data_IF_794198012864
#
_entry.id   IF_794198012864
#
_cell.length_a   1.000
_cell.length_b   1.000
_cell.length_c   1.000
_cell.angle_alpha   90.00
_cell.angle_beta   90.00
_cell.angle_gamma   90.00
#
_symmetry.space_group_name_H-M   'P 1'
#
loop_
_entity.id
_entity.type
_entity.pdbx_description
1 polymer ?
#
# COMPACT_ATOMS: atom_id res chain seq x y z
N UNK A 1 61.64 72.97 60.16
CA UNK A 1 62.50 72.80 58.53
C UNK A 1 62.16 71.04 58.03
N UNK A 2 62.16 71.29 56.99
CA UNK A 2 62.38 70.10 55.73
C UNK A 2 61.38 68.67 55.53
N UNK A 3 59.97 68.43 56.53
CA UNK A 3 59.02 67.78 56.11
C UNK A 3 58.23 67.67 55.07
N UNK A 4 57.29 69.09 55.33
CA UNK A 4 56.23 69.18 54.26
C UNK A 4 56.13 69.75 52.99
N UNK A 5 58.13 70.17 52.38
CA UNK A 5 57.89 70.71 50.93
C UNK A 5 58.46 69.10 50.10
N UNK A 6 59.29 68.03 50.69
CA UNK A 6 59.35 67.11 50.01
C UNK A 6 58.18 66.36 49.71
N UNK A 7 57.29 65.94 50.26
CA UNK A 7 56.13 65.62 49.80
C UNK A 7 55.34 65.89 48.89
N UNK A 8 54.87 67.11 48.47
CA UNK A 8 54.53 68.11 47.26
C UNK A 8 55.75 68.07 46.26
N UNK A 9 57.27 68.01 46.12
CA UNK A 9 58.13 67.91 44.98
C UNK A 9 58.39 66.34 44.37
N UNK A 10 57.88 65.44 45.12
CA UNK A 10 57.45 64.20 45.37
C UNK A 10 56.29 63.51 44.09
N UNK A 11 55.11 64.29 44.50
CA UNK A 11 53.89 63.96 43.80
C UNK A 11 53.83 64.76 42.71
N UNK A 12 54.67 66.15 42.69
CA UNK A 12 54.31 66.54 41.58
C UNK A 12 56.08 65.95 40.14
N UNK A 13 56.63 65.04 40.74
CA UNK A 13 57.39 64.56 40.18
C UNK A 13 57.06 63.04 39.16
N UNK A 14 56.30 62.32 40.10
CA UNK A 14 55.42 61.36 39.72
C UNK A 14 54.51 61.55 38.58
N UNK A 15 54.03 62.79 38.30
CA UNK A 15 52.87 63.35 37.06
C UNK A 15 53.66 63.50 36.41
N UNK A 16 54.96 63.66 35.90
CA UNK A 16 55.63 64.03 35.26
C UNK A 16 56.18 62.61 33.98
N UNK A 17 56.35 61.21 34.74
CA UNK A 17 56.50 59.98 34.55
C UNK A 17 55.28 58.78 33.63
N UNK A 18 54.00 59.71 33.94
CA UNK A 18 52.55 59.40 33.56
C UNK A 18 52.38 60.00 32.25
N UNK A 19 53.16 61.23 31.59
CA UNK A 19 52.96 62.07 30.05
C UNK A 19 53.56 61.44 29.57
N UNK A 20 54.67 60.09 29.52
CA UNK A 20 55.80 59.82 29.44
C UNK A 20 55.81 58.66 27.78
N UNK A 21 54.46 58.11 27.26
CA UNK A 21 53.99 56.63 26.93
C UNK A 21 52.79 57.43 25.89
N UNK A 22 53.44 58.13 25.23
CA UNK A 22 52.82 58.47 24.28
C UNK A 22 53.39 57.61 22.79
N UNK A 23 53.12 56.57 22.36
CA UNK A 23 53.27 55.66 21.23
C UNK A 23 51.49 55.75 20.63
N UNK A 24 51.92 56.79 20.55
CA UNK A 24 50.35 57.17 19.07
C UNK A 24 50.33 56.19 18.01
N UNK A 25 50.03 55.15 18.28
CA UNK A 25 49.74 54.01 17.39
C UNK A 25 48.22 54.53 16.70
N UNK A 26 47.66 55.83 15.67
CA UNK A 26 46.86 55.78 15.13
C UNK A 26 46.14 54.73 14.52
N UNK A 27 45.25 54.09 15.20
CA UNK A 27 44.05 53.23 14.75
C UNK A 27 43.59 53.92 13.97
N UNK A 28 43.72 53.80 12.79
CA UNK A 28 42.64 54.18 11.80
C UNK A 28 41.37 53.16 11.70
N UNK A 29 39.79 53.44 11.95
CA UNK A 29 39.05 52.40 11.96
C UNK A 29 39.22 51.74 10.62
N UNK A 30 40.26 50.41 10.62
CA UNK A 30 40.29 49.40 9.74
C UNK A 30 39.13 49.41 8.63
N UNK A 31 39.02 49.65 7.21
CA UNK A 31 37.90 50.29 6.65
C UNK A 31 37.01 48.93 6.68
N UNK A 32 36.10 48.58 7.31
CA UNK A 32 34.88 47.69 7.53
C UNK A 32 35.16 46.90 6.07
N UNK A 33 34.97 47.42 5.35
CA UNK A 33 34.34 47.18 3.83
C UNK A 33 35.91 46.10 3.09
N UNK A 34 37.26 46.52 3.70
CA UNK A 34 38.04 45.98 3.53
C UNK A 34 38.72 44.40 4.41
N UNK A 35 37.92 44.63 5.95
CA UNK A 35 38.29 43.59 6.47
C UNK A 35 37.00 42.27 5.69
N UNK A 36 35.63 42.99 5.43
CA UNK A 36 34.83 42.22 5.12
C UNK A 36 35.33 41.53 3.48
N UNK A 37 35.81 42.13 2.70
CA UNK A 37 36.51 41.59 1.34
C UNK A 37 38.00 40.23 1.68
N UNK A 38 38.39 40.84 2.53
CA UNK A 38 39.52 39.94 3.02
C UNK A 38 38.73 38.39 3.53
N UNK A 39 37.60 38.67 4.55
CA UNK A 39 37.20 37.42 5.42
C UNK A 39 36.50 36.63 4.44
N UNK A 40 35.86 37.37 3.35
CA UNK A 40 34.87 36.52 2.47
C UNK A 40 35.94 35.55 1.20
N UNK A 41 37.11 36.22 0.79
CA UNK A 41 38.21 35.98 0.39
C UNK A 41 38.76 34.78 0.89
N UNK A 42 38.76 34.77 2.24
CA UNK A 42 39.72 33.63 3.00
C UNK A 42 38.37 32.60 3.20
N UNK A 43 37.16 32.70 3.54
CA UNK A 43 36.23 31.79 3.25
C UNK A 43 35.96 31.20 1.43
N UNK A 44 35.87 32.13 0.45
CA UNK A 44 36.07 31.33 -0.25
C UNK A 44 37.34 30.76 -1.31
N UNK A 45 38.84 31.18 -0.13
CA UNK A 45 39.47 30.43 -0.61
C UNK A 45 39.60 28.71 -0.42
N UNK A 46 40.69 28.29 -1.01
CA UNK A 46 40.65 26.29 -1.10
C UNK A 46 40.82 26.09 0.41
N UNK A 47 41.27 26.82 1.43
CA UNK A 47 41.78 26.67 2.15
C UNK A 47 40.85 27.15 3.32
N UNK A 48 39.79 27.98 3.32
CA UNK A 48 38.70 28.13 4.03
C UNK A 48 37.77 27.22 3.60
N UNK A 49 37.59 26.81 2.19
CA UNK A 49 36.72 25.85 1.62
C UNK A 49 36.81 24.35 2.58
N UNK A 50 38.86 24.20 2.75
CA UNK A 50 38.85 22.63 3.11
C UNK A 50 38.46 22.93 5.08
N UNK A 51 38.57 24.23 5.17
CA UNK A 51 38.31 23.52 6.86
C UNK A 51 36.85 23.79 7.08
N UNK A 52 36.20 24.59 6.72
CA UNK A 52 34.53 24.36 6.40
C UNK A 52 34.12 22.91 6.33
N UNK A 53 34.99 22.47 5.74
CA UNK A 53 34.88 20.88 4.92
C UNK A 53 35.31 20.13 6.43
N UNK A 54 36.20 20.30 6.93
CA UNK A 54 36.92 19.28 7.61
C UNK A 54 35.67 19.93 8.94
N UNK A 55 35.11 20.70 9.58
CA UNK A 55 33.90 21.18 10.20
C UNK A 55 32.68 20.90 10.11
N UNK A 56 32.36 20.17 9.30
CA UNK A 56 31.24 19.93 8.90
C UNK A 56 31.27 18.18 8.46
N UNK A 57 32.66 17.54 8.91
CA UNK A 57 32.95 16.20 8.94
C UNK A 57 32.89 15.88 10.65
N UNK A 58 32.68 16.99 11.57
CA UNK A 58 33.00 16.84 13.23
C UNK A 58 30.99 16.09 13.11
N UNK A 59 30.78 15.44 13.92
CA UNK A 59 29.39 14.79 14.14
C UNK A 59 28.89 15.59 15.33
N UNK A 60 29.61 16.25 15.85
CA UNK A 60 28.76 17.43 16.97
C UNK A 60 28.22 18.65 15.99
N UNK A 61 28.83 19.09 14.89
CA UNK A 61 28.62 20.54 14.05
C UNK A 61 27.48 19.65 12.88
N UNK A 62 27.94 18.79 12.42
CA UNK A 62 26.16 17.60 11.77
C UNK A 62 25.01 17.86 13.20
N UNK A 63 24.85 17.00 13.63
CA UNK A 63 23.87 17.26 14.60
C UNK A 63 23.60 18.68 15.66
N UNK A 64 24.99 19.64 15.02
CA UNK A 64 24.01 20.86 15.73
C UNK A 64 23.36 21.74 14.10
N UNK A 65 23.92 21.52 12.75
CA UNK A 65 23.15 21.76 12.05
C UNK A 65 22.30 20.94 11.39
N UNK A 66 21.23 20.40 12.58
CA UNK A 66 19.51 20.16 12.13
C UNK A 66 18.77 21.40 11.28
N UNK A 67 18.85 20.72 9.65
CA UNK A 67 17.97 21.40 8.80
C UNK A 67 16.70 21.72 9.60
N UNK A 68 16.36 22.78 9.66
CA UNK A 68 14.65 23.26 10.61
C UNK A 68 14.07 22.03 9.76
N UNK A 69 13.38 21.40 10.88
CA UNK A 69 12.15 20.42 10.77
C UNK A 69 10.87 20.41 9.71
N UNK A 70 10.61 21.59 10.02
CA UNK A 70 9.49 22.26 9.26
C UNK A 70 10.15 22.38 7.61
N UNK A 71 10.94 22.47 7.39
CA UNK A 71 11.40 22.44 5.82
C UNK A 71 12.31 21.05 5.43
N UNK A 72 13.04 20.02 6.76
CA UNK A 72 12.89 18.49 6.64
C UNK A 72 11.39 18.31 6.09
N UNK A 73 10.16 18.05 6.78
CA UNK A 73 9.05 17.15 6.68
C UNK A 73 8.49 18.05 5.52
N UNK A 74 8.29 18.94 5.25
CA UNK A 74 8.14 19.58 3.85
C UNK A 74 8.56 19.37 2.46
N UNK A 75 9.96 18.86 2.84
CA UNK A 75 10.99 18.75 1.48
C UNK A 75 10.70 17.03 1.46
N UNK A 76 10.64 16.49 2.32
CA UNK A 76 9.88 14.56 2.57
C UNK A 76 8.87 14.21 2.07
N UNK A 77 7.91 15.38 2.26
CA UNK A 77 6.16 15.56 1.72
C UNK A 77 6.50 15.69 0.25
N UNK A 78 7.13 16.89 -0.26
CA UNK A 78 7.32 16.71 -1.51
C UNK A 78 8.18 16.28 -2.75
N UNK A 79 9.20 15.23 -1.56
CA UNK A 79 9.93 14.50 -2.36
C UNK A 79 8.74 13.46 -2.62
N UNK A 80 8.54 12.76 -1.61
CA UNK A 80 7.39 11.81 -1.40
C UNK A 80 6.28 11.91 -2.37
N UNK A 81 5.32 13.06 -2.28
CA UNK A 81 4.30 13.50 -3.60
C UNK A 81 4.51 13.50 -4.63
N UNK A 82 5.74 13.80 -5.11
CA UNK A 82 5.98 14.51 -6.55
C UNK A 82 6.16 12.71 -7.04
N UNK A 83 6.17 13.51 -9.07
CA UNK A 83 5.94 12.28 -9.42
C UNK A 83 7.44 11.48 -9.39
N UNK A 84 8.69 12.16 -9.31
CA UNK A 84 9.93 11.19 -9.01
C UNK A 84 9.52 10.43 -7.91
N UNK A 85 9.02 10.58 -6.86
CA UNK A 85 8.33 10.02 -5.93
C UNK A 85 7.65 8.59 -6.17
N UNK A 86 6.69 9.05 -6.66
CA UNK A 86 6.09 8.04 -7.50
C UNK A 86 6.09 6.90 -8.33
N UNK A 87 7.22 7.41 -9.32
CA UNK A 87 8.35 6.41 -10.07
C UNK A 87 9.21 5.98 -8.72
N UNK A 88 10.11 6.33 -7.91
CA UNK A 88 10.75 6.10 -7.12
C UNK A 88 9.98 4.42 -6.22
N UNK A 89 9.19 4.81 -5.52
CA UNK A 89 7.95 3.63 -5.65
C UNK A 89 7.49 2.60 -6.30
N UNK A 90 7.12 2.75 -7.73
CA UNK A 90 6.97 1.89 -8.44
C UNK A 90 8.21 0.83 -8.78
N UNK A 91 9.42 1.73 -9.20
CA UNK A 91 10.91 1.12 -9.08
C UNK A 91 11.18 -0.04 -7.94
N UNK A 92 10.61 0.73 -6.94
CA UNK A 92 11.09 -0.05 -5.56
C UNK A 92 10.39 -1.32 -5.13
N UNK A 93 8.86 -0.86 -5.94
CA UNK A 93 7.98 -2.53 -5.69
C UNK A 93 8.32 -3.16 -6.86
N UNK A 94 9.00 -3.15 -7.37
CA UNK A 94 9.58 -4.51 -8.74
C UNK A 94 10.45 -5.15 -8.48
N UNK A 95 11.31 -4.65 -6.93
CA UNK A 95 11.72 -5.49 -5.90
C UNK A 95 10.99 -6.61 -5.15
N UNK A 96 11.33 -7.38 -5.56
CA UNK A 96 10.59 -8.79 -5.29
C UNK A 96 10.86 -9.11 -3.34
N UNK A 97 12.12 -8.64 -3.09
CA UNK A 97 12.58 -9.01 -1.84
C UNK A 97 11.53 -7.34 -0.69
N UNK A 98 11.95 -6.35 -1.46
CA UNK A 98 11.21 -5.18 -0.71
C UNK A 98 10.07 -5.25 -0.83
N UNK A 99 8.74 -5.92 -2.02
CA UNK A 99 7.98 -6.15 -2.21
C UNK A 99 7.46 -6.98 -0.75
N UNK A 100 8.23 -8.57 -0.80
CA UNK A 100 7.91 -9.27 0.24
C UNK A 100 7.85 -9.16 1.81
N UNK A 101 8.77 -8.06 2.47
CA UNK A 101 8.83 -7.58 3.22
C UNK A 101 7.79 -6.01 3.38
N UNK A 102 7.29 -5.78 2.22
CA UNK A 102 6.29 -4.52 2.85
C UNK A 102 5.26 -5.67 2.51
N UNK A 103 4.95 -6.41 1.46
CA UNK A 103 3.54 -7.35 2.23
C UNK A 103 3.50 -7.77 3.07
N UNK A 104 4.41 -8.49 4.19
CA UNK A 104 4.36 -8.89 5.14
C UNK A 104 4.19 -7.96 6.66
N UNK A 105 4.94 -6.26 6.93
CA UNK A 105 4.12 -5.69 7.48
C UNK A 105 2.48 -5.16 7.56
N UNK A 106 2.19 -5.49 5.80
CA UNK A 106 0.88 -5.31 5.66
C UNK A 106 -0.11 -6.03 6.11
N UNK A 107 0.32 -7.44 5.72
CA UNK A 107 -0.37 -8.63 5.99
C UNK A 107 -1.97 -8.91 6.95
N UNK A 108 -1.33 -8.42 8.60
CA UNK A 108 -2.15 -8.35 9.45
C UNK A 108 -3.28 -7.18 8.63
N UNK A 109 -3.40 -6.15 8.81
CA UNK A 109 -4.37 -5.26 8.42
C UNK A 109 -4.95 -5.32 7.34
N UNK A 110 -4.28 -6.14 5.91
CA UNK A 110 -4.82 -6.29 4.73
C UNK A 110 -5.96 -7.76 4.89
N UNK A 111 -5.50 -8.46 5.50
CA UNK A 111 -5.95 -9.57 6.16
C UNK A 111 -7.28 -9.11 6.98
N UNK A 112 -7.34 -7.90 7.67
CA UNK A 112 -8.53 -7.39 8.48
C UNK A 112 -9.57 -6.68 7.54
N UNK A 113 -8.75 -5.97 6.92
CA UNK A 113 -9.38 -4.93 5.46
C UNK A 113 -10.17 -6.15 4.85
N UNK A 114 -9.83 -7.13 4.23
CA UNK A 114 -10.56 -8.31 3.10
C UNK A 114 -11.70 -9.14 4.11
N UNK A 115 -11.05 -8.88 5.39
CA UNK A 115 -12.43 -9.95 6.38
C UNK A 115 -13.54 -9.13 6.60
N UNK A 116 -13.16 -7.26 6.47
CA UNK A 116 -14.36 -7.09 6.64
C UNK A 116 -15.26 -6.55 4.85
N UNK A 117 -14.26 -6.36 4.28
CA UNK A 117 -14.69 -6.10 2.73
C UNK A 117 -15.85 -7.42 2.55
N UNK A 118 -15.10 -8.89 3.12
CA UNK A 118 -15.69 -9.74 2.64
C UNK A 118 -17.36 -9.88 3.06
N UNK A 119 -17.92 -9.09 4.37
CA UNK A 119 -19.03 -8.82 4.87
C UNK A 119 -19.57 -7.37 4.42
N UNK A 120 -19.11 -6.56 3.54
CA UNK A 120 -19.61 -5.38 2.78
C UNK A 120 -20.52 -6.08 1.31
N UNK A 121 -21.66 -5.27 1.39
CA UNK A 121 -22.45 -5.92 0.03
C UNK A 121 -22.44 -5.70 -1.10
N UNK A 122 -21.30 -4.29 -1.16
CA UNK A 122 -20.76 -4.02 -2.93
C UNK A 122 -19.84 -4.77 -3.17
N UNK A 123 -18.64 -5.43 -1.87
CA UNK A 123 -17.51 -6.23 -2.06
C UNK A 123 -18.37 -7.41 -2.53
N UNK A 124 -19.14 -7.87 -1.89
CA UNK A 124 -19.79 -9.54 -1.77
C UNK A 124 -20.89 -8.88 -3.53
N UNK A 125 -20.99 -8.36 -4.09
CA UNK A 125 -22.00 -8.13 -5.21
C UNK A 125 -20.54 -8.64 -6.12
N UNK A 126 -19.46 -7.52 -6.19
CA UNK A 126 -18.24 -8.15 -6.88
C UNK A 126 -17.89 -9.55 -6.77
N UNK A 127 -17.87 -9.96 -5.96
CA UNK A 127 -17.67 -11.33 -5.78
C UNK A 127 -18.02 -12.24 -6.46
N UNK A 128 -19.70 -12.10 -6.23
CA UNK A 128 -20.95 -12.96 -6.85
C UNK A 128 -20.74 -12.80 -8.41
N UNK A 129 -20.49 -12.03 -9.18
CA UNK A 129 -19.95 -11.46 -10.16
C UNK A 129 -18.77 -12.27 -11.08
N UNK A 130 -17.78 -12.47 -10.56
CA UNK A 130 -16.31 -13.36 -10.10
C UNK A 130 -17.27 -14.80 -10.12
N UNK A 131 -17.80 -15.01 -8.85
CA UNK A 131 -18.34 -16.71 -8.93
C UNK A 131 -19.03 -17.14 -10.50
N UNK A 132 -19.80 -16.19 -10.78
CA UNK A 132 -20.67 -16.33 -12.17
C UNK A 132 -20.19 -16.62 -13.29
N UNK A 133 -18.92 -16.36 -13.50
CA UNK A 133 -18.08 -16.71 -14.53
C UNK A 133 -17.95 -18.18 -14.88
N UNK A 134 -18.24 -18.43 -16.42
CA UNK A 134 -17.92 -19.82 -17.17
C UNK A 134 -17.31 -20.60 -16.60
N UNK A 135 -15.88 -20.88 -16.16
CA UNK A 135 -14.86 -21.42 -15.23
C UNK A 135 -15.33 -21.97 -13.95
N UNK A 136 -16.20 -21.05 -13.26
CA UNK A 136 -16.48 -21.36 -11.74
C UNK A 136 -18.08 -22.49 -12.52
N UNK A 137 -18.85 -21.70 -13.26
CA UNK A 137 -19.91 -22.93 -13.86
C UNK A 137 -19.48 -23.98 -13.99
N UNK A 138 -18.36 -24.33 -14.95
CA UNK A 138 -17.95 -25.34 -15.40
C UNK A 138 -17.71 -26.55 -13.54
N UNK A 139 -16.77 -26.07 -12.96
CA UNK A 139 -16.51 -26.36 -11.62
C UNK A 139 -17.61 -26.99 -10.53
N UNK A 140 -18.64 -25.87 -10.80
CA UNK A 140 -20.35 -25.99 -10.41
C UNK A 140 -20.82 -27.48 -10.84
N UNK A 141 -20.75 -27.34 -12.24
CA UNK A 141 -21.18 -28.85 -12.90
C UNK A 141 -20.68 -30.17 -12.63
N UNK A 142 -19.40 -29.70 -12.38
CA UNK A 142 -18.42 -31.22 -11.77
C UNK A 142 -19.00 -31.32 -10.48
N UNK A 143 -19.06 -30.73 -9.69
CA UNK A 143 -19.82 -30.62 -8.29
C UNK A 143 -21.07 -31.30 -8.71
N UNK A 144 -22.23 -30.77 -9.01
CA UNK A 144 -23.45 -31.27 -9.38
C UNK A 144 -23.68 -32.92 -10.07
N UNK A 145 -22.30 -32.86 -10.55
CA UNK A 145 -22.83 -34.29 -11.26
C UNK A 145 -21.53 -35.32 -10.47
N UNK A 146 -21.09 -34.88 -9.44
CA UNK A 146 -20.16 -35.92 -8.30
C UNK A 146 -21.04 -36.79 -8.07
N UNK A 147 -20.23 -37.95 -7.33
CA UNK A 147 -21.18 -39.25 -7.03
C UNK A 147 -21.81 -39.15 -5.64
N UNK A 148 -21.34 -38.02 -4.80
CA UNK A 148 -21.93 -37.38 -3.82
C UNK A 148 -23.25 -36.95 -3.98
N UNK A 149 -23.03 -35.84 -4.77
CA UNK A 149 -24.27 -35.11 -4.94
C UNK A 149 -25.29 -36.05 -6.18
N UNK A 150 -25.15 -36.79 -6.44
CA UNK A 150 -25.74 -37.86 -7.41
C UNK A 150 -26.82 -38.75 -5.71
N UNK A 151 -25.74 -38.99 -5.46
CA UNK A 151 -26.18 -39.93 -3.90
C UNK A 151 -27.18 -39.19 -3.10
N UNK A 152 -27.41 -37.80 -3.06
CA UNK A 152 -28.34 -37.01 -2.09
C UNK A 152 -29.61 -37.20 -2.92
N UNK A 153 -28.86 -36.49 -4.37
CA UNK A 153 -30.36 -36.26 -5.41
C UNK A 153 -30.84 -38.00 -5.74
N UNK A 154 -30.31 -38.68 -5.13
CA UNK A 154 -31.26 -40.07 -5.76
C UNK A 154 -32.14 -39.72 -4.14
N UNK A 155 -31.54 -39.71 -3.59
CA UNK A 155 -32.33 -39.98 -1.49
C UNK A 155 -33.72 -38.82 -2.20
N UNK A 156 -33.25 -37.78 -2.06
CA UNK A 156 -34.54 -36.66 -2.23
C UNK A 156 -35.39 -37.16 -3.47
N UNK A 157 -34.92 -37.32 -4.69
CA UNK A 157 -35.97 -37.95 -5.71
C UNK A 157 -36.77 -39.22 -5.29
N UNK A 158 -36.38 -39.70 -4.21
CA UNK A 158 -36.65 -41.14 -3.37
C UNK A 158 -37.59 -40.45 -2.67
N UNK A 159 -37.31 -39.05 -2.24
CA UNK A 159 -38.24 -38.69 -0.77
C UNK A 159 -39.39 -38.19 -1.34
N UNK A 160 -39.20 -37.42 -2.76
CA UNK A 160 -40.79 -36.63 -3.56
C UNK A 160 -40.93 -38.30 -4.16
N UNK A 161 -40.60 -38.93 -4.55
CA UNK A 161 -41.67 -39.95 -5.16
C UNK A 161 -42.60 -40.69 -3.88
N UNK A 162 -42.21 -41.22 -2.82
CA UNK A 162 -42.79 -41.69 -1.98
C UNK A 162 -43.66 -40.77 -1.36
N UNK A 163 -43.58 -39.29 -1.43
CA UNK A 163 -44.60 -38.33 -0.57
C UNK A 163 -45.96 -38.62 -0.95
N UNK A 164 -46.74 -38.90 0.06
CA UNK A 164 -48.47 -38.74 -0.26
C UNK A 164 -48.89 -37.90 -0.93
N UNK A 165 -48.23 -36.94 -1.35
CA UNK A 165 -48.69 -35.57 -2.57
C UNK A 165 -48.26 -36.28 -4.45
N UNK A 166 -47.58 -37.15 -4.40
CA UNK A 166 -47.18 -37.69 -5.15
C UNK A 166 -47.28 -38.99 -5.59
N UNK A 167 -47.08 -39.78 -4.71
CA UNK A 167 -47.84 -40.91 -5.68
C UNK A 167 -48.56 -40.96 -6.08
N UNK A 168 -50.44 -39.99 -5.91
CA UNK A 168 -51.33 -40.52 -6.07
C UNK A 168 -51.52 -39.97 -7.76
N UNK A 169 -50.25 -39.14 -8.46
CA UNK A 169 -49.94 -38.54 -9.21
C UNK A 169 -48.79 -39.84 -10.33
N UNK A 170 -48.31 -40.51 -9.39
CA UNK A 170 -47.95 -42.13 -10.47
C UNK A 170 -48.50 -42.80 -10.83
N UNK A 171 -49.71 -43.03 -9.94
CA UNK A 171 -50.80 -43.74 -9.91
C UNK A 171 -51.51 -43.19 -10.71
N UNK A 172 -52.14 -42.47 -11.12
CA UNK A 172 -52.81 -41.80 -12.32
C UNK A 172 -52.31 -41.98 -13.61
N UNK A 173 -50.68 -41.85 -13.73
CA UNK A 173 -50.15 -41.56 -14.59
C UNK A 173 -49.42 -43.04 -14.62
N UNK A 174 -49.67 -43.69 -14.18
CA UNK A 174 -49.47 -45.85 -14.80
C UNK A 174 -50.91 -46.03 -15.29
N UNK A 175 -51.90 -45.70 -14.77
CA UNK A 175 -53.69 -46.09 -15.21
C UNK A 175 -53.62 -45.37 -16.26
N UNK A 176 -53.41 -44.21 -16.48
CA UNK A 176 -53.60 -43.51 -18.36
C UNK A 176 -52.54 -44.01 -19.10
N UNK A 177 -51.23 -44.28 -18.78
CA UNK A 177 -50.56 -45.45 -19.35
C UNK A 177 -50.98 -46.70 -20.01
N UNK A 178 -51.61 -47.33 -18.74
CA UNK A 178 -51.79 -49.15 -19.11
C UNK A 178 -53.28 -48.40 -19.49
N UNK A 179 -54.15 -47.90 -19.81
CA UNK A 179 -55.10 -47.68 -20.52
C UNK A 179 -55.27 -47.20 -22.07
N UNK A 180 -53.79 -46.44 -22.02
CA UNK A 180 -53.25 -46.08 -23.74
C UNK A 180 -52.87 -47.69 -24.12
N UNK A 181 -51.99 -48.43 -23.33
CA UNK A 181 -51.59 -49.70 -23.92
C UNK A 181 -52.74 -50.42 -24.34
N UNK A 182 -53.56 -50.56 -23.67
CA UNK A 182 -55.04 -51.61 -23.99
C UNK A 182 -55.65 -50.86 -25.03
N UNK A 183 -55.98 -49.52 -25.03
CA UNK A 183 -56.16 -49.34 -26.50
C UNK A 183 -55.74 -49.01 -27.71
N UNK A 184 -54.38 -48.82 -27.60
CA UNK A 184 -53.19 -49.41 -28.99
C UNK A 184 -53.20 -51.16 -29.23
N UNK A 185 -53.31 -51.63 -27.84
CA UNK A 185 -53.22 -53.05 -28.41
C UNK A 185 -54.79 -53.65 -28.79
N UNK A 186 -55.84 -52.60 -28.56
CA UNK A 186 -56.94 -53.10 -29.43
C UNK A 186 -57.31 -52.83 -30.75
N UNK A 187 -56.05 -52.23 -31.22
CA UNK A 187 -56.01 -51.32 -32.51
C UNK A 187 -55.49 -51.45 -33.85
N UNK A 188 -54.39 -52.68 -33.51
CA UNK A 188 -53.91 -53.68 -34.22
C UNK A 188 -53.74 -54.87 -35.12
N UNK A 189 -55.06 -55.52 -34.51
CA UNK A 189 -55.23 -56.95 -34.24
C UNK A 189 -56.34 -57.40 -35.55
N UNK A 190 -56.73 -56.67 -36.88
CA UNK A 190 -57.10 -57.14 -37.41
C UNK A 190 -57.38 -56.77 -38.86
N UNK A 191 -56.22 -57.47 -39.90
CA UNK A 191 -56.39 -57.07 -41.08
C UNK A 191 -55.34 -57.62 -41.61
N UNK A 192 -55.36 -59.22 -42.17
CA UNK A 192 -54.45 -60.25 -42.99
C UNK A 192 -55.21 -60.91 -42.80
N UNK A 193 -56.10 -62.00 -43.01
CA UNK A 193 -56.66 -63.27 -44.18
C UNK A 193 -57.86 -62.93 -44.38
N UNK A 194 -58.03 -63.07 -45.51
CA UNK A 194 -58.92 -63.24 -46.54
C UNK A 194 -58.15 -63.16 -47.78
N UNK A 195 -58.07 -64.38 -48.83
CA UNK A 195 -58.54 -65.97 -48.40
C UNK A 195 -59.51 -65.78 -50.39
N UNK A 196 -58.51 -66.36 -51.53
CA UNK A 196 -58.84 -67.35 -52.21
C UNK A 196 -59.00 -66.30 -53.36
N UNK A 197 -58.59 -66.50 -55.00
CA UNK A 197 -59.32 -67.23 -55.59
C UNK A 197 -59.36 -66.74 -57.07
N UNK A 198 -58.60 -66.64 -57.95
CA UNK A 198 -59.08 -67.54 -59.42
C UNK A 198 -59.48 -66.20 -60.42
N UNK A 199 -58.32 -66.26 -61.86
CA UNK A 199 -58.78 -65.86 -62.80
C UNK A 199 -57.56 -65.27 -63.62
N UNK A 200 -56.86 -66.21 -64.82
CA UNK A 200 -56.25 -65.96 -65.83
C UNK A 200 -54.86 -65.52 -65.39
#
# INVERSE_FOLDING_TARGET
>A
MRGRNCSLLIMMLIWMIVAGCADRQQSEPMNYDETKKMVVDILKSDEGKKAVQEIMKDEEVQRNLILDQKTVNNTIEKALTSEKGKEFWKNTFEDTKFAEGFAKTLQTEHEKVIKRLMKDPEYQGMLMDVLKNPQMEEELLKVLKSKEYRQYLQQQITDVLSSPLFQPKIEEALLKAAQQAQSKQQGGGSSGNEGGGGGQ
#
